data_IF_170521008839
#
_entry.id   IF_170521008839
#
_cell.length_a   1.000
_cell.length_b   1.000
_cell.length_c   1.000
_cell.angle_alpha   90.00
_cell.angle_beta   90.00
_cell.angle_gamma   90.00
#
_symmetry.space_group_name_H-M   'P 1'
#
loop_
_entity.id
_entity.type
_entity.pdbx_description
1 polymer ?
#
# COMPACT_ATOMS: atom_id res chain seq x y z
N UNK A 1 4.32 -11.83 17.40
CA UNK A 1 3.44 -13.00 16.58
C UNK A 1 2.93 -11.88 15.60
N UNK A 2 2.88 -11.63 14.29
CA UNK A 2 2.78 -11.01 13.31
C UNK A 2 0.57 -10.81 13.60
N UNK A 3 0.22 -9.59 13.48
CA UNK A 3 -1.37 -9.16 13.60
C UNK A 3 -1.94 -10.05 12.74
N UNK A 4 -1.59 -10.29 11.41
CA UNK A 4 -1.82 -10.98 10.35
C UNK A 4 -1.93 -12.65 10.60
N UNK A 5 -0.99 -12.82 11.54
CA UNK A 5 -0.97 -14.50 11.85
C UNK A 5 -1.73 -14.56 13.56
N UNK A 6 -2.52 -13.92 13.56
CA UNK A 6 -3.04 -14.37 14.91
C UNK A 6 -4.96 -14.80 15.23
N UNK A 7 -4.50 -15.62 15.98
CA UNK A 7 -5.78 -16.44 15.76
C UNK A 7 -7.29 -15.54 15.52
N UNK A 8 -8.15 -16.49 14.99
CA UNK A 8 -9.83 -15.79 14.98
C UNK A 8 -10.26 -15.76 16.38
N UNK A 9 -10.82 -14.26 16.32
CA UNK A 9 -11.59 -13.84 17.39
C UNK A 9 -13.24 -14.44 17.57
N UNK A 10 -13.57 -15.26 16.11
CA UNK A 10 -14.65 -16.10 16.00
C UNK A 10 -13.99 -17.75 16.23
N UNK A 11 -15.28 -18.53 16.21
CA UNK A 11 -14.57 -19.61 17.07
C UNK A 11 -15.57 -20.83 15.24
N UNK A 12 -15.40 -22.52 15.38
CA UNK A 12 -16.18 -22.98 14.59
C UNK A 12 -16.95 -22.19 13.66
N UNK A 13 -16.59 -21.18 12.56
CA UNK A 13 -17.53 -20.77 11.39
C UNK A 13 -17.06 -21.38 10.60
N UNK A 14 -17.22 -22.72 10.56
CA UNK A 14 -17.53 -23.75 9.38
C UNK A 14 -19.02 -24.44 9.43
N UNK A 15 -19.19 -24.07 11.47
CA UNK A 15 -20.59 -24.73 11.60
C UNK A 15 -21.83 -23.42 12.20
N UNK A 16 -21.25 -22.34 11.43
CA UNK A 16 -22.12 -20.95 11.86
C UNK A 16 -22.94 -20.75 11.15
N UNK A 17 -24.19 -20.19 11.03
CA UNK A 17 -25.00 -19.83 9.72
C UNK A 17 -24.41 -18.67 9.23
N UNK A 18 -24.92 -18.41 7.62
CA UNK A 18 -24.58 -17.43 6.82
C UNK A 18 -25.03 -16.20 7.49
N UNK A 19 -25.87 -16.09 8.41
CA UNK A 19 -26.61 -14.64 8.77
C UNK A 19 -25.69 -14.22 9.90
N UNK A 20 -24.91 -14.86 10.91
CA UNK A 20 -24.09 -15.22 11.91
C UNK A 20 -23.08 -14.27 10.89
N UNK A 21 -22.24 -15.47 10.20
CA UNK A 21 -21.30 -14.76 9.38
C UNK A 21 -21.05 -13.38 8.86
N UNK A 22 -22.15 -12.75 8.67
CA UNK A 22 -21.96 -11.46 7.62
C UNK A 22 -21.99 -10.56 9.08
N UNK A 23 -22.66 -11.31 9.89
CA UNK A 23 -23.00 -10.18 11.21
C UNK A 23 -21.45 -9.85 11.63
N UNK A 24 -20.31 -11.25 12.29
CA UNK A 24 -19.97 -10.90 12.01
C UNK A 24 -18.04 -9.97 11.81
N UNK A 25 -18.31 -10.44 10.22
CA UNK A 25 -17.56 -10.11 9.20
C UNK A 25 -17.89 -7.95 9.23
N UNK A 26 -19.18 -7.71 9.56
CA UNK A 26 -19.49 -6.51 9.47
C UNK A 26 -19.26 -5.68 10.54
N UNK A 27 -19.02 -6.12 11.57
CA UNK A 27 -18.82 -5.81 12.95
C UNK A 27 -17.82 -5.69 13.22
N UNK A 28 -16.46 -6.32 12.51
CA UNK A 28 -14.88 -6.09 11.79
C UNK A 28 -14.68 -4.99 11.32
N UNK A 29 -15.74 -5.18 10.30
CA UNK A 29 -15.55 -3.98 8.95
C UNK A 29 -15.69 -2.47 9.81
N UNK A 30 -16.66 -2.41 10.81
CA UNK A 30 -16.88 -1.02 11.81
C UNK A 30 -15.23 -0.63 11.98
N UNK A 31 -14.99 -1.17 12.78
CA UNK A 31 -13.77 -0.79 13.29
C UNK A 31 -12.31 -0.69 12.87
N UNK A 32 -12.61 -1.03 11.02
CA UNK A 32 -11.58 -0.03 10.39
C UNK A 32 -11.75 1.59 10.33
N UNK A 33 -12.60 1.88 10.33
CA UNK A 33 -12.72 3.31 10.55
C UNK A 33 -12.46 4.32 11.71
N UNK A 34 -13.06 3.27 12.72
CA UNK A 34 -12.09 3.93 14.02
C UNK A 34 -10.57 3.87 14.38
N UNK A 35 -9.79 2.85 13.85
CA UNK A 35 -8.79 2.68 13.44
C UNK A 35 -7.87 3.84 12.87
N UNK A 36 -8.82 4.35 11.76
CA UNK A 36 -8.17 5.31 10.66
C UNK A 36 -8.56 6.40 11.45
N UNK A 37 -9.05 6.24 12.10
CA UNK A 37 -9.78 7.81 13.14
C UNK A 37 -8.48 8.10 13.91
N UNK A 38 -8.17 7.25 14.85
CA UNK A 38 -6.91 6.96 15.52
C UNK A 38 -5.39 7.40 14.76
N UNK A 39 -5.17 7.07 13.59
CA UNK A 39 -4.07 7.67 12.58
C UNK A 39 -4.57 9.00 11.73
N UNK A 40 -5.44 9.39 12.14
CA UNK A 40 -5.40 10.94 11.23
C UNK A 40 -4.66 11.56 11.59
N UNK A 41 -3.57 11.90 12.74
CA UNK A 41 -2.76 13.31 12.76
C UNK A 41 -1.55 12.61 12.25
N UNK A 42 -0.97 11.29 11.94
CA UNK A 42 0.33 10.56 11.25
C UNK A 42 -0.22 10.93 9.84
N UNK A 43 -1.50 10.69 9.32
CA UNK A 43 -1.67 10.57 7.97
C UNK A 43 -1.67 12.45 7.64
N UNK A 44 -1.99 13.40 8.48
CA UNK A 44 -1.97 14.55 8.04
C UNK A 44 -0.51 14.84 8.23
N UNK A 45 0.23 14.49 8.65
CA UNK A 45 1.62 14.97 8.63
C UNK A 45 2.32 13.96 7.38
N UNK A 46 2.10 13.25 7.20
CA UNK A 46 2.40 12.65 5.75
C UNK A 46 1.62 13.59 4.43
N UNK A 47 0.79 13.65 4.49
CA UNK A 47 0.09 14.35 3.59
C UNK A 47 0.62 16.23 3.58
N UNK A 48 0.92 16.97 4.45
CA UNK A 48 1.10 17.62 4.67
C UNK A 48 3.24 18.03 4.20
N UNK A 49 3.69 16.39 3.72
CA UNK A 49 5.03 16.58 3.28
C UNK A 49 4.93 16.65 1.53
N UNK A 50 4.16 15.62 1.30
CA UNK A 50 3.47 15.13 0.20
C UNK A 50 3.69 16.54 -0.94
N UNK A 51 2.63 17.14 -0.11
CA UNK A 51 1.89 17.85 -1.16
C UNK A 51 2.93 19.53 -1.70
N UNK A 52 3.77 19.46 -1.04
CA UNK A 52 4.28 20.46 -1.22
C UNK A 52 5.49 20.02 -2.69
N UNK A 53 5.99 18.53 -2.39
CA UNK A 53 6.75 18.24 -3.36
C UNK A 53 5.64 18.15 -4.44
N UNK A 54 5.03 17.18 -4.76
CA UNK A 54 3.63 17.43 -5.79
C UNK A 54 3.56 19.01 -6.50
N UNK A 55 3.49 19.80 -5.69
CA UNK A 55 3.47 21.03 -6.67
C UNK A 55 4.90 21.75 -6.78
N UNK A 56 5.91 21.30 -6.76
CA UNK A 56 7.28 21.69 -7.42
C UNK A 56 7.47 20.23 -8.60
N UNK A 57 6.44 19.39 -9.33
CA UNK A 57 6.92 18.44 -10.32
C UNK A 57 7.01 17.23 -9.43
N UNK A 58 7.19 16.75 -7.97
CA UNK A 58 7.15 15.58 -7.83
C UNK A 58 5.63 14.32 -7.40
N UNK A 59 5.96 13.24 -7.53
CA UNK A 59 5.23 12.20 -8.06
C UNK A 59 5.06 11.41 -6.89
N UNK A 60 3.45 10.58 -6.41
CA UNK A 60 3.73 9.84 -5.35
C UNK A 60 3.37 8.28 -6.10
N UNK A 61 4.62 7.76 -5.36
CA UNK A 61 4.41 6.29 -5.56
C UNK A 61 3.70 5.96 -4.54
N UNK A 62 3.03 4.35 -5.01
CA UNK A 62 2.50 3.30 -4.01
C UNK A 62 2.88 2.45 -4.15
N UNK A 63 3.61 1.34 -3.03
CA UNK A 63 4.19 0.16 -3.69
C UNK A 63 4.07 -0.67 -2.45
N UNK A 64 3.37 -1.71 -2.79
CA UNK A 64 2.85 -3.09 -2.21
C UNK A 64 3.18 -4.45 -3.00
N UNK A 65 2.79 -5.15 -2.64
CA UNK A 65 2.65 -6.49 -2.58
C UNK A 65 1.06 -7.32 -2.48
N UNK A 66 0.80 -8.23 -3.59
CA UNK A 66 -0.58 -8.86 -3.28
C UNK A 66 -1.50 -8.07 -4.01
N UNK A 67 -2.08 -7.93 -2.75
CA UNK A 67 -3.63 -7.20 -2.35
C UNK A 67 -3.52 -5.85 -2.22
N UNK A 68 -2.38 -5.74 -1.22
CA UNK A 68 -1.89 -4.30 -0.96
C UNK A 68 -1.27 -3.45 -2.20
N UNK A 69 -0.68 -4.11 -3.18
CA UNK A 69 -0.04 -3.65 -4.23
C UNK A 69 -0.96 -3.17 -5.42
N UNK A 70 -2.32 -4.18 -5.30
CA UNK A 70 -3.67 -4.08 -6.51
C UNK A 70 -4.38 -2.84 -5.45
N UNK A 71 -4.40 -2.90 -4.44
CA UNK A 71 -5.09 -1.47 -4.20
C UNK A 71 -4.37 0.04 -4.47
N UNK A 72 -2.56 0.43 -4.28
CA UNK A 72 -2.44 1.35 -4.56
C UNK A 72 -2.14 1.40 -6.45
N UNK A 73 -2.32 0.47 -7.01
CA UNK A 73 -2.90 0.28 -8.58
C UNK A 73 -3.94 1.26 -8.81
N UNK A 74 -4.98 0.42 -7.95
CA UNK A 74 -6.20 0.76 -8.31
C UNK A 74 -6.76 2.44 -7.69
N UNK A 75 -6.00 2.83 -6.66
CA UNK A 75 -6.06 4.16 -6.54
C UNK A 75 -5.61 5.27 -7.25
N UNK A 76 -4.35 4.68 -8.12
CA UNK A 76 -3.47 5.35 -9.40
C UNK A 76 -4.03 5.56 -10.34
N UNK A 77 -5.01 4.37 -10.70
CA UNK A 77 -5.61 4.32 -11.93
C UNK A 77 -6.51 5.28 -12.07
N UNK A 78 -7.40 5.45 -10.60
CA UNK A 78 -8.49 6.05 -10.69
C UNK A 78 -8.07 7.68 -10.48
N UNK A 79 -6.88 8.30 -10.89
CA UNK A 79 -6.50 9.65 -10.02
C UNK A 79 -6.66 10.52 -11.34
N UNK A 80 -6.40 10.06 -12.70
CA UNK A 80 -6.49 10.91 -14.16
C UNK A 80 -8.19 10.94 -14.41
N UNK A 81 -9.17 9.98 -14.48
CA UNK A 81 -10.29 10.05 -14.66
C UNK A 81 -10.99 10.70 -13.83
N UNK A 82 -10.78 10.48 -12.32
CA UNK A 82 -11.16 11.71 -11.41
C UNK A 82 -11.09 13.10 -11.37
N UNK A 83 -9.60 13.23 -11.64
CA UNK A 83 -9.08 14.75 -10.89
C UNK A 83 -8.52 15.13 -12.39
N UNK A 84 -8.67 14.50 -13.10
CA UNK A 84 -7.58 14.99 -14.99
C UNK A 84 -6.32 15.28 -14.85
N UNK A 85 -5.59 15.22 -14.15
CA UNK A 85 -4.18 14.39 -13.89
C UNK A 85 -3.35 13.75 -14.78
N UNK A 86 -2.03 14.19 -14.25
CA UNK A 86 -1.35 12.98 -15.34
C UNK A 86 -1.50 11.52 -15.06
N UNK A 87 -1.34 10.46 -15.74
CA UNK A 87 -0.83 9.35 -15.81
C UNK A 87 0.41 8.80 -14.60
N UNK A 88 1.06 9.71 -14.85
CA UNK A 88 2.07 9.79 -14.24
C UNK A 88 2.77 10.62 -12.72
N UNK A 89 1.70 11.32 -12.39
CA UNK A 89 1.44 11.95 -11.29
C UNK A 89 0.94 10.83 -9.67
N UNK A 90 0.50 9.84 -10.24
CA UNK A 90 0.32 8.97 -9.17
C UNK A 90 0.72 7.35 -9.77
N UNK A 91 1.31 6.86 -9.11
CA UNK A 91 2.01 5.30 -9.63
C UNK A 91 2.28 4.80 -8.79
N UNK A 92 0.68 3.79 -9.43
CA UNK A 92 0.95 1.94 -8.60
C UNK A 92 1.84 1.37 -8.85
N UNK A 93 2.82 0.87 -7.56
CA UNK A 93 3.66 -0.15 -8.51
C UNK A 93 3.32 -1.56 -7.38
N UNK A 94 3.02 -3.18 -7.74
CA UNK A 94 3.70 -4.17 -7.08
C UNK A 94 4.33 -5.06 -7.48
N UNK A 95 5.03 -5.77 -6.62
CA UNK A 95 5.88 -6.56 -6.28
C UNK A 95 5.47 -7.58 -7.39
N UNK A 96 6.15 -8.18 -8.54
CA UNK A 96 6.41 -8.88 -9.54
C UNK A 96 5.44 -8.26 -10.78
N UNK A 97 5.53 -6.99 -11.00
CA UNK A 97 4.99 -6.10 -12.19
C UNK A 97 3.40 -6.23 -12.33
N UNK A 98 3.03 -6.00 -13.23
CA UNK A 98 1.37 -5.93 -14.02
C UNK A 98 1.22 -7.18 -14.26
N UNK A 99 2.00 -8.33 -14.54
CA UNK A 99 1.11 -9.63 -14.57
C UNK A 99 0.84 -10.15 -12.93
N UNK A 100 1.22 -9.37 -12.14
CA UNK A 100 0.78 -9.44 -10.60
C UNK A 100 -0.57 -9.27 -10.03
N UNK A 101 -1.08 -7.89 -11.56
CA UNK A 101 -1.97 -7.17 -11.03
C UNK A 101 -3.27 -8.60 -11.09
N UNK A 102 -3.49 -9.30 -11.96
CA UNK A 102 -4.63 -10.00 -12.82
C UNK A 102 -3.82 -11.62 -11.81
N UNK A 103 -2.99 -11.98 -11.60
CA UNK A 103 -2.05 -13.27 -11.21
C UNK A 103 -1.18 -13.45 -10.17
N UNK A 104 -1.84 -14.10 -9.23
CA UNK A 104 -0.53 -14.10 -7.90
C UNK A 104 1.10 -14.61 -8.81
N UNK A 105 1.72 -14.14 -8.29
CA UNK A 105 3.77 -13.74 -8.75
C UNK A 105 4.11 -14.74 -7.35
N UNK A 106 4.38 -15.60 -6.89
CA UNK A 106 4.69 -15.91 -6.12
C UNK A 106 6.47 -15.67 -6.08
N UNK A 107 6.64 -15.44 -4.14
CA UNK A 107 8.25 -15.08 -4.04
C UNK A 107 8.35 -13.76 -4.32
N UNK A 108 7.63 -12.87 -5.15
CA UNK A 108 8.26 -11.21 -5.39
C UNK A 108 8.26 -10.53 -4.67
N UNK A 109 7.36 -10.88 -2.95
CA UNK A 109 7.49 -10.25 -2.19
C UNK A 109 8.43 -10.21 -1.10
N UNK A 110 9.37 -11.30 -1.38
CA UNK A 110 10.09 -12.37 -0.39
C UNK A 110 11.43 -10.83 -0.72
N UNK A 111 11.38 -10.88 -1.97
CA UNK A 111 12.65 -9.64 -2.67
C UNK A 111 12.93 -8.45 -1.43
N UNK A 112 14.32 -8.41 -1.54
CA UNK A 112 14.60 -6.95 -0.60
C UNK A 112 15.88 -6.19 -1.54
N UNK A 113 15.50 -6.28 -2.85
CA UNK A 113 15.76 -5.96 -3.98
C UNK A 113 14.92 -5.20 -5.10
N UNK A 114 14.31 -6.15 -5.28
CA UNK A 114 13.02 -5.84 -6.02
C UNK A 114 12.00 -4.15 -6.37
N UNK A 115 12.22 -4.07 -5.43
CA UNK A 115 11.06 -2.90 -5.20
C UNK A 115 12.25 -1.72 -4.91
N UNK A 116 13.20 -1.48 -4.73
CA UNK A 116 14.43 -0.41 -5.16
C UNK A 116 14.47 -0.34 -6.57
N UNK A 117 14.71 -1.78 -6.74
CA UNK A 117 15.05 -1.60 -8.79
C UNK A 117 13.57 -1.22 -9.40
N UNK A 118 12.84 -1.47 -8.83
CA UNK A 118 11.54 -1.32 -9.76
C UNK A 118 10.80 0.59 -9.42
N UNK A 119 11.65 1.07 -8.61
CA UNK A 119 11.48 2.41 -8.11
C UNK A 119 12.54 3.33 -9.11
N UNK A 120 13.48 2.86 -9.34
CA UNK A 120 14.73 2.97 -10.51
C UNK A 120 14.37 3.42 -11.70
N UNK A 121 13.97 2.34 -12.09
CA UNK A 121 13.21 2.06 -13.46
C UNK A 121 11.89 2.98 -13.95
N UNK A 122 11.61 3.62 -13.09
CA UNK A 122 10.35 4.69 -13.09
C UNK A 122 11.49 6.05 -12.67
N UNK A 123 12.89 6.41 -12.81
CA UNK A 123 13.45 7.77 -12.64
C UNK A 123 13.10 8.24 -10.99
N UNK A 124 12.86 7.70 -10.13
CA UNK A 124 12.93 8.42 -8.93
C UNK A 124 13.62 9.37 -8.46
N UNK A 125 13.27 10.49 -7.79
CA UNK A 125 13.90 11.46 -7.42
C UNK A 125 13.44 12.11 -6.03
N UNK A 126 14.36 12.95 -5.19
CA UNK A 126 14.17 13.59 -4.01
C UNK A 126 13.21 14.52 -4.33
N UNK A 127 12.65 14.50 -5.25
CA UNK A 127 10.71 15.42 -4.97
C UNK A 127 10.00 14.32 -4.86
N UNK A 128 10.20 13.00 -5.07
CA UNK A 128 8.70 12.25 -5.34
C UNK A 128 9.15 11.96 -3.98
N UNK A 129 7.34 11.18 -3.62
CA UNK A 129 7.20 10.20 -2.21
C UNK A 129 6.52 9.04 -2.33
N UNK A 130 7.04 7.88 -1.27
CA UNK A 130 6.33 6.51 -1.45
C UNK A 130 5.94 6.49 -0.61
N UNK A 131 4.27 5.86 -0.66
CA UNK A 131 3.84 5.16 0.31
C UNK A 131 3.55 3.46 0.10
N UNK A 132 4.67 2.76 1.31
CA UNK A 132 4.54 1.50 0.92
C UNK A 132 3.29 1.31 1.88
N UNK A 133 2.61 0.12 1.04
CA UNK A 133 1.43 -0.60 1.67
C UNK A 133 1.26 -2.08 1.52
N UNK A 134 1.27 -2.19 3.41
CA UNK A 134 1.57 -3.65 3.00
C UNK A 134 0.86 -4.06 4.83
N UNK A 135 -0.51 -4.82 4.40
CA UNK A 135 -1.08 -5.15 5.61
C UNK A 135 -0.33 -6.00 6.97
N UNK A 136 0.55 -6.86 7.38
CA UNK A 136 1.34 -7.03 7.93
C UNK A 136 2.44 -6.12 8.54
N UNK A 137 2.68 -4.91 7.47
CA UNK A 137 3.97 -4.07 8.05
C UNK A 137 5.21 -4.74 7.92
N UNK A 138 5.37 -5.52 7.36
CA UNK A 138 6.84 -6.63 7.45
C UNK A 138 7.14 -7.22 5.94
N UNK A 139 6.44 -6.87 4.53
CA UNK A 139 6.70 -7.30 3.68
C UNK A 139 8.20 -6.70 3.23
N UNK A 140 8.95 -7.63 3.05
CA UNK A 140 10.80 -7.28 2.42
C UNK A 140 10.45 -6.54 1.27
N UNK A 141 9.70 -7.02 0.16
CA UNK A 141 10.04 -5.83 -0.68
C UNK A 141 9.41 -4.20 -1.19
N UNK A 142 8.57 -4.27 0.44
CA UNK A 142 8.18 -3.17 0.45
C UNK A 142 9.30 -2.31 1.89
N UNK A 143 9.75 -3.24 2.85
CA UNK A 143 10.26 -2.22 3.86
C UNK A 143 11.83 -2.24 2.95
N UNK A 144 12.31 -2.91 2.37
CA UNK A 144 13.71 -2.68 1.64
C UNK A 144 13.61 -1.54 0.63
N UNK A 145 12.71 -1.64 -0.07
CA UNK A 145 12.24 -0.27 -1.09
C UNK A 145 12.12 1.42 -0.38
N UNK A 146 11.38 1.09 1.12
CA UNK A 146 11.62 2.40 1.83
C UNK A 146 12.91 2.68 2.32
N UNK A 147 13.53 1.50 2.66
CA UNK A 147 14.51 1.87 3.39
C UNK A 147 15.75 2.60 2.84
N UNK A 148 15.59 2.50 1.67
CA UNK A 148 16.60 2.57 0.42
C UNK A 148 16.25 3.83 -0.02
N UNK A 149 14.96 4.28 -0.34
CA UNK A 149 14.18 5.61 -0.45
C UNK A 149 14.87 6.79 0.54
N UNK A 150 14.91 6.08 2.14
CA UNK A 150 15.13 6.76 2.90
C UNK A 150 16.82 7.28 2.59
N UNK A 151 17.51 6.47 2.25
CA UNK A 151 18.76 6.61 2.53
C UNK A 151 19.36 7.65 1.02
N UNK A 152 18.13 7.43 0.18
CA UNK A 152 18.21 8.43 -0.87
C UNK A 152 17.47 9.93 -0.86
N UNK A 153 17.26 10.21 0.49
CA UNK A 153 16.63 11.24 1.05
C UNK A 153 15.14 11.57 0.28
N UNK A 154 14.45 10.46 -0.46
CA UNK A 154 13.26 10.61 -0.82
C UNK A 154 12.43 10.46 0.54
N UNK A 155 10.84 10.70 0.43
CA UNK A 155 9.85 10.58 1.69
C UNK A 155 9.12 9.87 1.07
N UNK A 156 9.22 9.34 2.52
CA UNK A 156 8.51 8.00 2.76
C UNK A 156 7.74 7.46 4.10
#
# INVERSE_FOLDING_TARGET
>A
MKTTEQESLYQDLEKQSVSTLLQQINQEDKKVAEAVDASLPQIEALVAQILPRMQKGGRLFYLGAGTSGRLGVLDASECPPTYGVSHNLVVGMIAGGDSAIRKSVEFAEDSTDLGWKDLQEKNITEIDSVIGIAASGTTPYVIAALNACQTANILT
#
